data_IF_782937275381
#
_entry.id   IF_782937275381
#
_cell.length_a   1.000
_cell.length_b   1.000
_cell.length_c   1.000
_cell.angle_alpha   90.00
_cell.angle_beta   90.00
_cell.angle_gamma   90.00
#
_symmetry.space_group_name_H-M   'P 1'
#
loop_
_entity.id
_entity.type
_entity.pdbx_description
1 polymer ?
#
# COMPACT_ATOMS: atom_id res chain seq x y z
N UNK A 1 -11.58 -37.28 10.25
CA UNK A 1 -12.75 -36.16 9.40
C UNK A 1 -12.01 -35.22 10.17
N UNK A 2 -10.75 -34.62 9.80
CA UNK A 2 -10.14 -33.29 8.90
C UNK A 2 -9.94 -32.45 9.81
N UNK A 3 -8.54 -32.44 10.14
CA UNK A 3 -7.99 -31.00 10.47
C UNK A 3 -7.62 -30.14 9.81
N UNK A 4 -7.73 -30.80 8.82
CA UNK A 4 -7.54 -29.55 7.14
C UNK A 4 -8.85 -28.15 7.32
N UNK A 5 -9.66 -28.27 7.91
CA UNK A 5 -10.62 -26.68 8.20
C UNK A 5 -9.85 -26.23 8.89
N UNK A 6 -8.54 -25.65 9.11
CA UNK A 6 -8.32 -24.71 10.17
C UNK A 6 -7.10 -24.09 10.19
N UNK A 7 -6.71 -24.05 8.44
CA UNK A 7 -6.06 -23.54 7.70
C UNK A 7 -6.30 -22.48 6.66
N UNK A 8 -7.58 -21.82 7.13
CA UNK A 8 -7.90 -19.99 6.71
C UNK A 8 -7.54 -19.14 7.64
N UNK A 9 -6.97 -19.10 8.22
CA UNK A 9 -6.36 -18.28 9.39
C UNK A 9 -5.30 -16.94 8.15
N UNK A 10 -5.93 -16.19 7.97
CA UNK A 10 -5.11 -15.23 7.25
C UNK A 10 -3.19 -14.98 7.68
N UNK A 11 -2.53 -15.31 6.88
CA UNK A 11 -1.05 -15.66 7.68
C UNK A 11 -0.98 -14.38 7.96
N UNK A 12 -0.15 -14.74 8.95
CA UNK A 12 0.29 -13.63 10.32
C UNK A 12 1.71 -13.49 10.08
N UNK A 13 2.00 -12.36 8.77
CA UNK A 13 2.90 -11.44 8.03
C UNK A 13 3.76 -11.21 9.11
N UNK A 14 4.83 -12.41 9.45
CA UNK A 14 5.74 -11.87 10.14
C UNK A 14 6.77 -11.04 9.42
N UNK A 15 7.13 -9.76 10.00
CA UNK A 15 8.68 -8.32 9.98
C UNK A 15 9.51 -9.25 9.18
N UNK A 16 9.98 -9.20 7.94
CA UNK A 16 11.21 -9.39 7.47
C UNK A 16 11.10 -11.21 7.48
N UNK A 17 9.80 -11.62 7.05
CA UNK A 17 10.45 -13.22 6.28
C UNK A 17 10.40 -13.39 5.03
N UNK A 18 11.34 -13.79 4.13
CA UNK A 18 11.47 -13.96 3.16
C UNK A 18 10.35 -14.35 2.16
N UNK A 19 9.64 -15.48 2.79
CA UNK A 19 8.64 -15.85 2.09
C UNK A 19 6.81 -15.00 2.02
N UNK A 20 7.24 -13.64 2.74
CA UNK A 20 5.89 -12.72 2.55
C UNK A 20 6.31 -11.91 1.47
N UNK A 21 5.15 -12.00 0.51
CA UNK A 21 4.99 -11.58 -0.61
C UNK A 21 3.54 -10.60 -0.58
N UNK A 22 4.04 -9.00 -0.43
CA UNK A 22 2.79 -8.39 -0.83
C UNK A 22 2.76 -7.98 -2.53
N UNK A 23 1.54 -7.80 -2.65
CA UNK A 23 0.58 -7.28 -3.87
C UNK A 23 0.27 -6.33 -3.73
N UNK A 24 0.75 -5.03 -4.60
CA UNK A 24 0.01 -3.74 -4.48
C UNK A 24 -0.44 -3.64 -5.40
N UNK A 25 -1.83 -2.61 -5.46
CA UNK A 25 -2.48 -2.22 -6.56
C UNK A 25 -1.95 -0.90 -7.02
N UNK A 26 -1.35 -0.38 -7.63
CA UNK A 26 -0.45 0.47 -7.68
C UNK A 26 -1.16 1.68 -8.13
N UNK A 27 -2.28 1.15 -9.33
CA UNK A 27 -3.20 2.66 -9.79
C UNK A 27 -3.65 3.23 -8.99
N UNK A 28 -4.08 2.14 -8.51
CA UNK A 28 -5.81 2.51 -7.30
C UNK A 28 -4.83 3.35 -6.46
N UNK A 29 -3.53 2.85 -5.85
CA UNK A 29 -3.50 3.53 -4.43
C UNK A 29 -2.90 5.23 -4.99
N UNK A 30 -2.26 5.08 -6.26
CA UNK A 30 -2.12 6.60 -6.92
C UNK A 30 -3.35 7.18 -7.19
N UNK A 31 -4.27 7.04 -7.87
CA UNK A 31 -5.32 7.58 -7.72
C UNK A 31 -5.94 8.23 -6.68
N UNK A 32 -5.93 7.23 -5.52
CA UNK A 32 -6.27 7.56 -4.28
C UNK A 32 -5.60 8.71 -3.47
N UNK A 33 -4.02 8.57 -3.74
CA UNK A 33 -3.11 9.15 -3.16
C UNK A 33 -3.56 10.71 -3.98
N UNK A 34 -4.07 10.90 -5.16
CA UNK A 34 -4.16 12.16 -5.91
C UNK A 34 -5.10 12.62 -5.30
N UNK A 35 -6.64 11.92 -5.27
CA UNK A 35 -7.82 12.81 -5.02
C UNK A 35 -7.56 12.71 -3.88
N UNK A 36 -7.35 12.13 -2.41
CA UNK A 36 -7.49 12.29 -1.26
C UNK A 36 -6.92 12.83 -0.33
N UNK A 37 -5.87 13.40 -1.07
CA UNK A 37 -4.82 14.68 -0.27
C UNK A 37 -5.28 16.13 -1.39
N UNK A 38 -5.02 17.44 -0.53
CA UNK A 38 -5.47 18.57 -0.50
C UNK A 38 -4.78 19.21 -2.12
N UNK A 39 -4.50 19.55 -2.84
CA UNK A 39 -4.13 20.45 -3.82
C UNK A 39 -2.27 20.58 -2.79
N UNK A 40 -1.11 19.95 -4.15
CA UNK A 40 0.16 19.96 -3.26
C UNK A 40 0.70 20.66 -4.96
N UNK A 41 1.97 21.57 -5.31
CA UNK A 41 2.21 21.65 -6.26
C UNK A 41 3.85 21.81 -5.62
N UNK A 42 4.79 21.26 -6.45
CA UNK A 42 6.44 21.88 -5.57
C UNK A 42 6.54 23.53 -6.73
N UNK A 43 7.83 24.06 -6.15
CA UNK A 43 8.24 25.25 -6.56
C UNK A 43 7.88 25.83 -8.16
N UNK A 44 7.75 24.93 -8.98
CA UNK A 44 7.57 24.86 -10.27
C UNK A 44 5.89 24.87 -10.60
N UNK A 45 4.80 24.74 -9.13
CA UNK A 45 3.59 24.19 -9.69
C UNK A 45 3.09 23.27 -10.70
N UNK A 46 4.14 22.36 -10.37
CA UNK A 46 3.75 20.82 -10.66
C UNK A 46 3.28 20.00 -10.00
N UNK A 47 1.33 19.47 -9.61
CA UNK A 47 1.34 18.54 -9.03
C UNK A 47 1.74 17.38 -8.14
N UNK A 48 2.27 17.20 -6.94
CA UNK A 48 2.97 16.18 -6.29
C UNK A 48 2.27 14.99 -5.41
N UNK A 49 1.21 15.48 -4.90
CA UNK A 49 0.51 14.98 -3.90
C UNK A 49 -0.04 13.50 -4.11
N UNK A 50 0.24 12.92 -5.52
CA UNK A 50 -0.03 11.85 -5.99
C UNK A 50 1.21 10.94 -5.26
N UNK A 51 2.42 11.53 -5.85
CA UNK A 51 3.83 11.08 -5.77
C UNK A 51 4.23 10.98 -3.82
N UNK A 52 3.55 12.30 -3.33
CA UNK A 52 3.70 12.06 -2.00
C UNK A 52 2.42 11.37 -1.11
N UNK A 53 1.39 10.79 -1.74
CA UNK A 53 0.72 10.19 -0.85
C UNK A 53 0.77 8.88 -1.30
N UNK A 54 1.26 8.34 -2.18
CA UNK A 54 1.63 7.08 -2.68
C UNK A 54 2.81 6.54 -1.61
N UNK A 55 3.85 7.36 -1.93
CA UNK A 55 4.85 6.93 -1.21
C UNK A 55 4.65 6.81 0.22
N UNK A 56 3.66 7.73 0.76
CA UNK A 56 3.63 7.99 2.14
C UNK A 56 3.22 6.52 2.78
N UNK A 57 2.30 6.12 1.83
CA UNK A 57 1.36 4.98 2.38
C UNK A 57 2.33 3.65 2.34
N UNK A 58 3.33 3.82 1.05
CA UNK A 58 4.60 2.27 1.26
C UNK A 58 5.11 2.06 2.41
N UNK A 59 5.93 3.34 2.93
CA UNK A 59 6.61 3.51 4.00
C UNK A 59 6.13 2.70 5.71
N UNK A 60 4.28 2.85 5.52
CA UNK A 60 3.49 2.67 6.54
C UNK A 60 3.29 0.91 6.58
N UNK A 61 3.78 1.01 5.36
CA UNK A 61 3.58 -0.96 5.30
C UNK A 61 4.78 -1.87 6.06
#
# INVERSE_FOLDING_TARGET
MNNEMQQNTRPDLKFNDPNNILLIDGSGYIFRAFYGLPPMTNKNGVPVNAVFGFTKMLIKL
#
